data_IF_831499882437
#
_entry.id   IF_831499882437
#
_cell.length_a   1.000
_cell.length_b   1.000
_cell.length_c   1.000
_cell.angle_alpha   90.00
_cell.angle_beta   90.00
_cell.angle_gamma   90.00
#
_symmetry.space_group_name_H-M   'P 1'
#
loop_
_entity.id
_entity.type
_entity.pdbx_description
1 polymer ?
#
# COMPACT_ATOMS: atom_id res chain seq x y z
N UNK A 1 7.68 -6.66 -6.83
CA UNK A 1 8.19 -5.77 -6.20
C UNK A 1 8.04 -4.65 -7.17
N UNK A 2 7.29 -3.29 -6.25
CA UNK A 2 7.02 -2.08 -6.93
C UNK A 2 7.67 -1.05 -6.00
N UNK A 3 8.27 0.01 -6.88
CA UNK A 3 9.04 0.76 -5.92
C UNK A 3 8.11 1.74 -5.97
N UNK A 4 7.59 2.62 -4.99
CA UNK A 4 6.93 3.62 -4.45
C UNK A 4 7.07 4.85 -5.06
N UNK A 5 6.35 5.46 -5.62
CA UNK A 5 6.58 7.15 -6.42
C UNK A 5 4.97 7.84 -5.60
N UNK A 6 4.22 7.26 -5.33
CA UNK A 6 3.45 8.89 -4.62
C UNK A 6 2.86 7.92 -4.12
N UNK A 7 2.30 8.59 -2.69
CA UNK A 7 1.50 8.47 -1.60
C UNK A 7 0.15 9.48 -1.83
N UNK A 8 -1.02 8.68 -1.48
CA UNK A 8 -2.21 9.44 -1.76
C UNK A 8 -2.07 9.85 0.12
N UNK A 9 -2.76 11.07 0.48
CA UNK A 9 -2.70 11.58 1.76
C UNK A 9 -4.28 12.09 1.99
N UNK A 10 -5.22 11.22 2.28
CA UNK A 10 -6.46 10.92 2.75
C UNK A 10 -6.79 11.45 3.99
N UNK A 11 -8.17 12.02 4.14
CA UNK A 11 -8.92 12.67 5.61
C UNK A 11 -9.03 11.57 5.39
N UNK A 12 -9.35 10.35 5.21
CA UNK A 12 -9.66 8.78 6.04
C UNK A 12 -8.78 8.18 6.76
N UNK A 13 -7.23 8.50 6.46
CA UNK A 13 -5.82 8.11 6.95
C UNK A 13 -6.33 8.63 8.62
N UNK A 14 -6.91 9.84 8.97
CA UNK A 14 -7.09 10.45 10.21
C UNK A 14 -7.83 9.31 11.56
N UNK A 15 -8.64 8.51 10.25
CA UNK A 15 -10.07 7.82 11.30
C UNK A 15 -9.28 6.49 11.88
N UNK A 16 -8.73 6.09 10.41
CA UNK A 16 -7.71 4.55 11.29
C UNK A 16 -6.05 5.16 12.04
N UNK A 17 -5.73 6.10 12.03
CA UNK A 17 -5.12 6.40 13.15
C UNK A 17 -5.28 6.75 14.73
N UNK A 18 -7.03 7.10 14.74
CA UNK A 18 -7.54 7.51 15.90
C UNK A 18 -7.55 6.24 16.79
N UNK A 19 -7.19 5.27 16.31
CA UNK A 19 -7.06 3.57 16.98
C UNK A 19 -8.65 3.24 17.65
N UNK A 20 -9.81 4.24 17.03
CA UNK A 20 -10.97 3.61 17.65
C UNK A 20 -11.59 2.81 16.79
N UNK A 21 -12.00 1.59 17.36
CA UNK A 21 -12.40 0.41 16.47
C UNK A 21 -13.53 -0.09 15.79
N UNK A 22 -14.82 0.75 16.39
CA UNK A 22 -16.19 1.24 15.74
C UNK A 22 -15.75 1.82 14.64
N UNK A 23 -14.46 2.81 13.96
CA UNK A 23 -14.36 3.64 12.67
C UNK A 23 -13.29 2.85 11.93
N UNK A 24 -13.24 1.47 11.91
CA UNK A 24 -11.99 1.39 11.66
C UNK A 24 -12.33 0.27 10.45
N UNK A 25 -12.03 0.61 9.02
CA UNK A 25 -12.25 -0.59 8.64
C UNK A 25 -10.33 -1.88 7.87
N UNK A 26 -9.29 -0.68 8.53
CA UNK A 26 -8.41 -1.20 8.05
C UNK A 26 -7.46 -1.05 9.75
N UNK A 27 -7.16 -1.49 10.38
CA UNK A 27 -6.83 -0.91 11.81
C UNK A 27 -5.15 -0.93 11.78
N UNK A 28 -4.48 -0.06 11.74
CA UNK A 28 -2.93 -0.36 11.82
C UNK A 28 -2.62 -0.47 13.27
N UNK A 29 -1.54 -1.27 13.40
CA UNK A 29 -0.98 -1.53 14.80
C UNK A 29 0.23 -0.07 15.55
N UNK A 30 0.42 0.37 16.26
CA UNK A 30 1.27 1.20 17.16
C UNK A 30 2.51 0.63 16.13
N UNK A 31 3.09 1.02 15.40
CA UNK A 31 4.44 0.90 15.34
C UNK A 31 4.75 0.08 13.72
N UNK A 32 3.34 -0.44 13.30
CA UNK A 32 2.92 -1.06 11.54
C UNK A 32 2.85 -0.02 10.83
N UNK A 33 3.12 0.02 9.74
CA UNK A 33 3.07 0.26 8.28
C UNK A 33 2.16 1.42 7.89
N UNK A 34 1.86 2.41 7.96
CA UNK A 34 0.69 3.33 7.47
C UNK A 34 0.28 2.42 6.09
N UNK A 35 -1.29 2.52 5.94
CA UNK A 35 -1.73 2.07 4.27
C UNK A 35 -2.66 3.26 3.63
N UNK A 36 -2.74 2.91 2.85
CA UNK A 36 -3.29 3.78 1.73
C UNK A 36 -2.98 3.62 0.81
N UNK A 37 -3.47 4.42 -0.42
CA UNK A 37 -4.39 4.39 -1.76
C UNK A 37 -2.25 4.93 -2.31
N UNK A 38 -1.36 4.20 -3.31
CA UNK A 38 -0.24 4.76 -3.92
C UNK A 38 0.06 4.36 -4.88
N UNK A 39 0.84 5.39 -6.10
CA UNK A 39 1.45 4.97 -7.21
C UNK A 39 2.75 4.43 -7.34
N UNK A 40 3.00 3.61 -8.36
CA UNK A 40 4.76 3.14 -8.21
C UNK A 40 4.94 2.37 -9.21
N UNK A 41 6.18 1.71 -9.48
CA UNK A 41 6.48 1.30 -10.63
C UNK A 41 7.15 -0.37 -10.34
N UNK A 42 6.69 -0.85 -11.19
CA UNK A 42 7.04 -2.54 -11.50
C UNK A 42 8.67 -2.22 -11.54
N UNK A 43 9.43 -2.91 -10.04
CA UNK A 43 10.76 -3.07 -10.45
C UNK A 43 11.19 -4.59 -11.17
N UNK A 44 10.47 -5.21 -10.42
CA UNK A 44 10.54 -6.78 -10.90
C UNK A 44 9.28 -7.34 -10.94
N UNK A 45 8.51 -8.61 -11.51
CA UNK A 45 7.65 -9.25 -11.26
C UNK A 45 7.65 -11.00 -11.57
N UNK A 46 7.15 -11.91 -10.58
CA UNK A 46 6.74 -13.03 -11.20
C UNK A 46 5.23 -13.46 -11.12
N UNK A 47 4.23 -12.38 -11.41
CA UNK A 47 2.75 -12.39 -11.42
C UNK A 47 2.31 -11.92 -12.87
N UNK A 48 1.66 -12.87 -13.80
CA UNK A 48 1.52 -12.67 -14.98
C UNK A 48 0.22 -11.37 -15.03
N UNK A 49 1.03 -10.69 -16.05
CA UNK A 49 0.49 -9.58 -16.56
C UNK A 49 0.63 -8.00 -15.96
N UNK A 50 2.13 -8.33 -15.47
CA UNK A 50 2.39 -7.40 -15.25
C UNK A 50 3.78 -7.45 -15.45
N UNK A 51 4.64 -6.31 -16.10
CA UNK A 51 6.29 -6.46 -16.42
C UNK A 51 7.14 -5.38 -15.57
N UNK A 52 8.46 -5.32 -15.54
CA UNK A 52 9.18 -4.10 -15.36
C UNK A 52 8.79 -3.05 -15.92
N UNK A 53 8.70 -1.80 -15.17
CA UNK A 53 8.48 -0.84 -16.19
C UNK A 53 6.80 -0.24 -16.25
N UNK A 54 6.38 -1.23 -15.73
CA UNK A 54 4.68 -0.93 -15.42
C UNK A 54 4.51 0.28 -14.33
N UNK A 55 3.77 1.10 -14.68
CA UNK A 55 2.91 1.88 -13.87
C UNK A 55 1.58 1.44 -12.88
N UNK A 56 1.69 1.05 -11.66
CA UNK A 56 0.43 0.65 -10.97
C UNK A 56 -0.12 1.57 -9.82
N UNK A 57 -0.93 1.06 -9.18
CA UNK A 57 -2.16 1.74 -8.96
C UNK A 57 -2.78 0.57 -7.50
N UNK A 58 -2.76 1.18 -6.30
CA UNK A 58 -3.42 0.20 -5.34
C UNK A 58 -2.98 0.61 -4.06
N UNK A 59 -3.83 0.02 -3.43
CA UNK A 59 -3.26 0.23 -1.39
C UNK A 59 -2.31 -0.56 -1.07
N UNK A 60 -1.08 0.09 -0.76
CA UNK A 60 -0.27 -0.50 0.02
C UNK A 60 0.09 0.44 1.23
N UNK A 61 1.58 -0.12 1.99
CA UNK A 61 1.72 0.95 2.60
C UNK A 61 2.76 2.05 2.86
N UNK A 62 2.78 2.95 3.17
CA UNK A 62 3.72 3.90 3.14
C UNK A 62 5.15 3.54 3.18
N UNK A 63 5.88 3.21 2.25
CA UNK A 63 7.55 2.57 2.19
C UNK A 63 7.54 2.58 0.74
N UNK A 64 9.00 2.24 0.64
CA UNK A 64 9.76 2.94 -0.17
C UNK A 64 9.48 1.90 -1.73
N UNK A 65 9.43 0.32 -1.14
CA UNK A 65 9.08 -0.96 -2.00
C UNK A 65 8.09 -1.68 -1.17
N UNK A 66 7.19 -1.47 -2.01
CA UNK A 66 6.20 -2.57 -1.85
C UNK A 66 5.91 -4.10 -2.69
N UNK A 67 6.03 -5.35 -2.00
CA UNK A 67 5.85 -6.47 -2.53
C UNK A 67 4.44 -7.30 -2.65
N UNK A 68 3.70 -7.60 -3.88
CA UNK A 68 2.74 -8.48 -3.62
C UNK A 68 3.44 -10.10 -3.11
N UNK A 69 2.23 -10.69 -2.15
CA UNK A 69 2.87 -12.15 -2.28
C UNK A 69 1.82 -12.62 -2.44
N UNK A 70 1.78 -13.63 -3.20
CA UNK A 70 0.05 -14.63 -3.76
C UNK A 70 0.51 -16.17 -2.83
N UNK A 71 -0.47 -16.11 -1.70
CA UNK A 71 -0.86 -17.01 -0.99
C UNK A 71 -1.73 -17.97 -1.59
N UNK A 72 -1.36 -19.38 -1.45
CA UNK A 72 -1.92 -20.58 -1.97
C UNK A 72 -3.00 -20.72 -0.95
#
# INVERSE_FOLDING_TARGET
>A
MVRTQLLSIDPIARNWLLLEPDKMYIPPAVGGVVVGVAVGRVVESRADGFASGDLVTDMWGWEECFAVVRTI
#
